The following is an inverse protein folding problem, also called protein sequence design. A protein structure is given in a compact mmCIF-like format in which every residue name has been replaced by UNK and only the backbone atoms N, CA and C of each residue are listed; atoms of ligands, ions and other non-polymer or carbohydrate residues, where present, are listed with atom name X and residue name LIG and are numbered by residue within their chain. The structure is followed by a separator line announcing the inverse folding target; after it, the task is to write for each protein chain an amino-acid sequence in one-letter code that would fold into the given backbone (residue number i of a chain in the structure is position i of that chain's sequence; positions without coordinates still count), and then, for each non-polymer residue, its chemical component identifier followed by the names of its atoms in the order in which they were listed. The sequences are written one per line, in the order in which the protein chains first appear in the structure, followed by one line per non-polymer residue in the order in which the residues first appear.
data_IF_681798396037
#
_entry.id   IF_681798396037
#
_cell.length_a   1.000
_cell.length_b   1.000
_cell.length_c   1.000
_cell.angle_alpha   90.00
_cell.angle_beta   90.00
_cell.angle_gamma   90.00
#
_symmetry.space_group_name_H-M   'P 1'
#
loop_
_entity.id
_entity.type
_entity.pdbx_description
1 polymer ?
#
# COMPACT_ATOMS: atom_id res chain seq x y z
N UNK A 1 9.18 -9.73 19.78
CA UNK A 1 9.61 -8.61 19.53
C UNK A 1 10.26 -9.04 18.11
N UNK A 2 10.34 -9.98 17.11
CA UNK A 2 10.93 -9.72 16.37
C UNK A 2 9.70 -8.83 15.05
N UNK A 3 8.49 -9.26 14.73
CA UNK A 3 6.97 -9.18 14.00
C UNK A 3 7.55 -7.14 13.60
N UNK A 4 7.85 -6.71 14.49
CA UNK A 4 7.84 -5.43 14.23
C UNK A 4 8.95 -4.51 13.46
N UNK A 5 10.04 -5.36 13.21
CA UNK A 5 11.27 -4.82 12.29
C UNK A 5 10.19 -4.52 10.93
N UNK A 6 9.75 -5.59 10.68
CA UNK A 6 9.45 -5.18 8.88
C UNK A 6 8.45 -4.53 8.49
N UNK A 7 7.52 -3.68 9.39
CA UNK A 7 6.61 -2.81 9.11
C UNK A 7 7.41 -1.48 9.37
N UNK A 8 8.52 -1.03 10.09
CA UNK A 8 9.02 -0.05 10.26
C UNK A 8 10.42 0.01 8.71
N UNK A 9 10.77 -0.92 8.62
CA UNK A 9 11.57 -1.24 7.48
C UNK A 9 10.84 -0.58 5.96
N UNK A 10 9.60 -1.39 5.61
CA UNK A 10 8.42 -0.77 4.70
C UNK A 10 8.57 0.93 5.35
N UNK A 11 7.96 1.44 6.10
CA UNK A 11 7.81 2.77 6.35
C UNK A 11 8.64 3.58 6.13
N UNK A 12 10.28 3.45 6.36
CA UNK A 12 11.47 3.81 5.72
C UNK A 12 11.65 4.11 4.59
N UNK A 13 11.67 2.90 3.88
CA UNK A 13 11.83 2.55 2.52
C UNK A 13 10.65 3.39 1.57
N UNK A 14 9.59 3.45 2.05
CA UNK A 14 8.22 4.01 1.46
C UNK A 14 8.61 5.88 1.54
N UNK A 15 9.13 6.10 2.62
CA UNK A 15 9.74 7.56 2.43
C UNK A 15 10.96 7.94 1.61
N UNK A 16 11.84 6.56 1.80
CA UNK A 16 12.78 7.24 0.89
C UNK A 16 12.43 7.16 -0.68
N UNK A 17 11.78 6.12 -1.27
CA UNK A 17 11.18 6.07 -2.16
C UNK A 17 10.32 7.54 -2.66
N UNK A 18 9.28 8.07 -1.73
CA UNK A 18 8.63 9.43 -1.94
C UNK A 18 9.74 10.03 -2.61
N UNK A 19 10.85 10.54 -1.24
CA UNK A 19 11.76 11.75 -1.65
C UNK A 19 12.73 11.83 -2.99
N UNK A 20 12.83 10.16 -3.28
CA UNK A 20 13.51 10.34 -4.70
C UNK A 20 12.62 10.45 -5.67
N UNK A 21 11.41 9.90 -5.67
CA UNK A 21 10.27 10.46 -6.81
C UNK A 21 10.33 12.09 -6.60
N UNK A 22 9.60 12.76 -5.73
CA UNK A 22 9.38 14.22 -6.05
C UNK A 22 11.04 14.58 -6.24
N UNK A 23 12.11 14.88 -6.03
CA UNK A 23 13.38 15.01 -6.34
C UNK A 23 13.71 14.86 -7.97
N UNK A 24 13.20 14.04 -8.47
CA UNK A 24 13.52 12.99 -9.95
C UNK A 24 14.79 13.09 -9.86
N UNK A 25 15.64 12.15 -9.23
CA UNK A 25 16.79 12.21 -8.88
C UNK A 25 17.39 10.67 -8.91
N UNK A 26 18.38 10.20 -9.69
CA UNK A 26 19.14 8.86 -9.15
C UNK A 26 17.85 7.69 -9.35
N UNK A 27 17.22 7.51 -10.80
CA UNK A 27 16.19 6.31 -10.71
C UNK A 27 16.95 4.86 -10.51
N UNK A 28 18.49 4.80 -10.56
CA UNK A 28 18.52 3.47 -10.23
C UNK A 28 18.72 2.56 -8.73
N UNK A 29 18.91 4.16 -7.39
CA UNK A 29 18.74 3.86 -6.33
C UNK A 29 17.38 3.92 -5.96
N UNK A 30 16.52 4.67 -6.96
CA UNK A 30 14.61 4.45 -6.45
C UNK A 30 14.43 3.23 -6.56
N UNK A 31 14.89 2.59 -8.08
CA UNK A 31 14.48 1.13 -8.70
C UNK A 31 15.38 0.01 -7.60
N UNK A 32 16.14 0.12 -6.99
CA UNK A 32 17.04 -0.68 -5.62
C UNK A 32 16.09 -0.48 -4.43
N UNK A 33 15.29 0.67 -4.07
CA UNK A 33 14.64 1.19 -2.94
C UNK A 33 13.22 -0.02 -2.98
N UNK A 34 12.78 0.14 -4.32
CA UNK A 34 11.64 -0.51 -4.64
C UNK A 34 11.79 -2.01 -4.69
N UNK A 35 12.83 -2.63 -4.78
CA UNK A 35 13.59 -4.37 -5.25
C UNK A 35 13.23 -4.48 -3.29
N UNK A 36 13.93 -3.48 -2.41
CA UNK A 36 14.40 -3.69 -0.98
C UNK A 36 13.16 -3.85 -0.35
N UNK A 37 11.74 -2.71 -0.71
CA UNK A 37 10.66 -2.58 -0.54
C UNK A 37 9.68 -4.28 -0.60
N UNK A 38 10.17 -4.44 -1.80
CA UNK A 38 9.35 -5.81 -1.99
C UNK A 38 10.28 -6.86 -0.55
N UNK A 39 10.88 -7.16 -0.68
CA UNK A 39 12.06 -8.22 0.44
C UNK A 39 11.51 -7.86 1.61
N UNK A 40 10.82 -6.90 2.25
CA UNK A 40 10.69 -6.60 3.41
C UNK A 40 9.63 -7.32 4.10
N UNK A 41 8.33 -7.30 3.25
CA UNK A 41 7.36 -8.10 3.57
C UNK A 41 5.87 -7.83 2.38
N UNK A 42 4.73 -8.78 2.38
CA UNK A 42 4.24 -8.62 1.10
C UNK A 42 3.36 -6.95 0.90
N UNK A 43 3.37 -6.84 2.10
CA UNK A 43 2.73 -5.04 2.64
C UNK A 43 4.22 -4.16 1.43
N UNK A 44 5.07 -4.71 1.33
CA UNK A 44 6.17 -4.00 0.79
C UNK A 44 5.45 -4.01 -0.79
N UNK A 45 5.24 -5.32 -1.17
CA UNK A 45 5.01 -5.62 -2.70
C UNK A 45 3.83 -4.91 -3.15
N UNK A 46 2.88 -4.28 -2.51
CA UNK A 46 1.60 -3.78 -2.60
C UNK A 46 2.01 -2.28 -2.57
N UNK A 47 2.69 -1.80 -1.55
CA UNK A 47 3.11 -0.37 -1.98
C UNK A 47 4.03 -0.10 -3.30
N UNK A 48 4.75 -0.98 -3.47
CA UNK A 48 5.85 -1.05 -4.61
C UNK A 48 4.88 -1.22 -5.70
N UNK A 49 4.00 -2.08 -6.13
CA UNK A 49 2.83 -1.73 -7.02
C UNK A 49 1.84 -0.80 -7.32
N UNK A 50 2.00 0.25 -6.39
CA UNK A 50 1.08 1.29 -6.26
C UNK A 50 1.94 2.12 -6.66
N UNK A 51 2.77 2.50 -6.43
CA UNK A 51 4.38 3.45 -6.68
C UNK A 51 4.56 2.97 -7.72
N UNK A 52 4.54 2.04 -8.86
CA UNK A 52 4.85 1.63 -10.36
C UNK A 52 3.83 2.09 -10.88
N UNK A 53 2.58 1.97 -10.43
CA UNK A 53 1.22 2.12 -11.40
C UNK A 53 1.00 3.80 -11.54
N UNK A 54 1.43 4.48 -9.96
CA UNK A 54 1.59 6.12 -10.37
C UNK A 54 2.42 6.37 -11.23
N UNK A 55 3.82 5.92 -11.15
CA UNK A 55 4.48 6.15 -12.32
C UNK A 55 3.91 6.20 -14.08
N UNK A 56 3.89 4.82 -14.00
CA UNK A 56 3.32 4.78 -15.10
C UNK A 56 2.27 5.18 -15.43
N UNK A 57 1.02 5.66 -15.15
CA UNK A 57 0.30 6.82 -15.08
C UNK A 57 0.62 8.22 -15.53
N UNK A 58 1.74 8.01 -14.89
CA UNK A 58 2.52 9.54 -14.66
C UNK A 58 3.75 9.52 -15.71
N UNK A 59 3.41 8.12 -16.66
CA UNK A 59 4.79 8.88 -17.66
C UNK A 59 4.83 9.30 -18.68
N UNK A 60 5.01 10.68 -18.53
CA UNK A 60 5.69 11.64 -19.49
C UNK A 60 6.73 12.53 -19.47
N UNK A 61 7.26 12.79 -19.86
CA UNK A 61 9.00 13.42 -19.90
C UNK A 61 9.79 12.78 -19.36
N UNK A 62 9.87 13.23 -18.03
CA UNK A 62 11.30 13.01 -17.05
C UNK A 62 10.67 11.40 -16.14
N UNK A 63 8.91 11.61 -16.09
CA UNK A 63 8.76 10.10 -15.51
C UNK A 63 8.50 9.19 -16.47
N UNK A 64 8.87 9.40 -17.31
CA UNK A 64 8.42 8.21 -18.49
C UNK A 64 10.16 7.51 -17.74
N UNK A 65 11.30 8.20 -18.28
CA UNK A 65 12.53 8.20 -18.20
C UNK A 65 12.42 7.08 -16.30
N UNK A 66 12.22 7.90 -15.48
CA UNK A 66 12.23 6.81 -13.97
C UNK A 66 11.41 6.04 -14.18
N UNK A 67 10.09 5.67 -14.31
CA UNK A 67 9.22 4.44 -15.47
C UNK A 67 10.70 3.72 -15.26
N UNK A 68 10.62 3.80 -16.81
CA UNK A 68 11.25 2.40 -17.73
C UNK A 68 12.64 2.10 -16.88
N UNK A 69 13.52 3.07 -15.83
CA UNK A 69 14.30 2.71 -15.27
C UNK A 69 14.32 2.18 -14.10
N UNK A 70 13.21 2.40 -13.32
CA UNK A 70 12.63 1.24 -12.22
C UNK A 70 11.70 -0.22 -12.05
N UNK A 71 11.02 -0.26 -13.25
CA UNK A 71 10.29 -1.42 -13.77
C UNK A 71 10.89 -2.76 -13.57
N UNK A 72 12.86 -2.64 -14.04
CA UNK A 72 13.30 -4.04 -13.77
C UNK A 72 13.50 -4.00 -12.65
N UNK A 73 14.07 -2.97 -11.44
CA UNK A 73 14.29 -3.64 -10.35
C UNK A 73 12.30 -4.25 -9.39
N UNK A 74 11.69 -3.35 -9.78
CA UNK A 74 10.51 -3.74 -9.03
C UNK A 74 9.87 -5.17 -9.32
N UNK A 75 10.18 -5.65 -10.98
CA UNK A 75 9.98 -6.80 -11.69
C UNK A 75 10.79 -8.12 -10.91
N UNK A 76 12.25 -7.55 -10.65
CA UNK A 76 12.82 -8.81 -10.10
C UNK A 76 12.97 -8.55 -8.76
N UNK A 77 12.24 -7.54 -7.74
CA UNK A 77 11.75 -7.47 -6.03
C UNK A 77 10.89 -8.30 -6.40
N UNK A 78 9.75 -8.08 -6.98
CA UNK A 78 8.31 -9.18 -7.40
C UNK A 78 8.79 -10.66 -7.03
N UNK A 79 9.55 -11.35 -8.20
CA UNK A 79 10.04 -12.03 -8.44
C UNK A 79 11.11 -13.00 -7.52
N UNK A 80 11.54 -12.25 -7.09
CA UNK A 80 12.72 -12.78 -5.57
C UNK A 80 11.79 -12.73 -4.15
N UNK A 81 10.82 -12.08 -4.46
CA UNK A 81 9.47 -11.85 -3.04
C UNK A 81 9.36 -13.48 -3.53
N UNK A 82 8.39 -14.20 -4.32
CA UNK A 82 7.84 -15.04 -4.64
C UNK A 82 8.62 -16.22 -4.33
N UNK A 83 10.11 -16.19 -4.30
CA UNK A 83 10.77 -17.35 -4.23
C UNK A 83 11.52 -17.14 -2.55
N UNK A 84 11.21 -16.11 -2.22
CA UNK A 84 12.21 -15.96 -0.52
C UNK A 84 11.22 -15.63 0.67
N UNK A 85 10.03 -14.88 0.38
CA UNK A 85 9.60 -14.05 1.19
C UNK A 85 7.97 -14.78 0.94
N UNK A 86 7.69 -15.08 0.28
CA UNK A 86 5.70 -15.69 -0.19
C UNK A 86 6.73 -17.49 0.57
N UNK A 87 5.47 -17.70 1.31
CA UNK A 87 5.47 -18.66 2.29
C UNK A 87 5.64 -20.13 1.46
N UNK A 88 6.28 -20.55 1.45
CA UNK A 88 6.42 -22.24 0.79
C UNK A 88 5.42 -23.00 1.89
N UNK A 89 4.04 -23.88 1.30
CA UNK A 89 3.35 -24.68 1.65
C UNK A 89 4.04 -25.84 3.14
N UNK A 90 5.09 -25.75 3.59
CA UNK A 90 5.82 -26.74 4.50
C UNK A 90 6.16 -25.88 5.83
N UNK A 91 5.89 -24.33 6.29
CA UNK A 91 5.87 -24.22 7.20
C UNK A 91 3.95 -24.15 8.14
N UNK A 92 4.48 -25.16 9.01
CA UNK A 92 3.29 -25.73 10.16
C UNK A 92 2.28 -24.44 10.53
N UNK A 93 2.95 -23.07 10.64
CA UNK A 93 1.89 -21.92 11.02
C UNK A 93 1.04 -21.34 10.24
N UNK A 94 1.97 -21.27 9.07
CA UNK A 94 0.63 -20.10 8.16
C UNK A 94 -0.13 -21.11 7.29
N UNK A 95 0.19 -22.20 6.99
CA UNK A 95 -0.67 -23.45 6.08
C UNK A 95 -1.68 -23.58 7.19
N UNK A 96 -1.61 -23.77 8.57
CA UNK A 96 -2.87 -23.95 9.75
C UNK A 96 -3.70 -22.82 9.41
N UNK A 97 -2.84 -21.43 9.27
CA UNK A 97 -3.77 -20.14 9.27
C UNK A 97 -4.65 -19.89 7.51
N UNK A 98 -3.97 -20.43 6.69
CA UNK A 98 -4.44 -20.58 5.35
C UNK A 98 -5.56 -21.15 5.23
N UNK A 99 -5.49 -22.82 5.80
CA UNK A 99 -6.25 -24.08 5.56
C UNK A 99 -7.67 -23.66 6.91
N UNK A 100 -7.32 -22.87 7.63
CA UNK A 100 -8.40 -22.79 8.40
C UNK A 100 -9.03 -21.44 7.90
N UNK A 101 -9.04 -20.78 7.58
CA UNK A 101 -9.45 -19.62 6.72
C UNK A 101 -10.49 -20.21 4.88
N UNK A 102 -11.32 -21.32 5.37
CA UNK A 102 -12.48 -21.38 4.50
C UNK A 102 -13.20 -20.23 3.77
N UNK A 103 -12.81 -20.10 2.35
CA UNK A 103 -13.31 -18.99 1.53
C UNK A 103 -14.81 -18.44 1.90
N UNK A 104 -14.98 -17.72 2.61
CA UNK A 104 -16.53 -17.74 3.00
C UNK A 104 -16.67 -16.38 3.23
N UNK A 105 -17.98 -15.76 2.98
CA UNK A 105 -18.42 -14.24 3.09
C UNK A 105 -18.06 -13.42 4.46
N UNK A 106 -17.91 -14.33 5.29
CA UNK A 106 -17.31 -13.63 6.32
C UNK A 106 -16.12 -13.00 6.39
N UNK A 107 -15.29 -13.82 6.06
CA UNK A 107 -13.46 -13.52 5.75
C UNK A 107 -13.66 -12.23 4.46
N UNK A 108 -14.64 -12.36 3.68
CA UNK A 108 -14.72 -11.55 2.55
C UNK A 108 -14.98 -9.89 3.73
N UNK A 109 -16.23 -9.83 4.33
CA UNK A 109 -16.51 -8.80 5.04
C UNK A 109 -15.64 -8.44 6.05
N UNK A 110 -14.83 -9.65 6.36
CA UNK A 110 -13.78 -8.87 7.68
C UNK A 110 -12.30 -8.36 7.28
N UNK A 111 -12.19 -8.95 5.84
CA UNK A 111 -11.04 -7.63 4.87
C UNK A 111 -11.61 -6.92 4.52
N UNK A 112 -12.58 -6.84 3.80
CA UNK A 112 -13.40 -5.39 3.25
C UNK A 112 -13.32 -4.51 4.71
N UNK A 113 -14.24 -4.77 5.77
CA UNK A 113 -14.01 -4.04 7.00
C UNK A 113 -12.99 -3.60 7.89
N UNK A 114 -11.81 -4.58 7.63
CA UNK A 114 -10.03 -4.24 8.35
C UNK A 114 -9.99 -2.99 7.49
N UNK A 115 -9.69 -3.04 6.14
CA UNK A 115 -9.13 -2.40 5.48
C UNK A 115 -9.73 -1.52 5.07
N UNK A 116 -11.02 -0.99 4.65
CA UNK A 116 -11.91 0.02 4.89
C UNK A 116 -11.99 1.05 6.39
N UNK A 117 -12.74 0.68 7.18
CA UNK A 117 -13.42 0.96 8.21
C UNK A 117 -12.38 1.48 9.65
N UNK A 118 -11.37 0.49 9.34
CA UNK A 118 -10.63 0.07 11.26
C UNK A 118 -9.32 1.03 10.75
N UNK A 119 -9.12 1.30 9.62
CA UNK A 119 -7.59 1.82 8.95
C UNK A 119 -7.45 3.85 9.74
N UNK A 120 -8.64 3.89 9.88
CA UNK A 120 -8.68 4.87 10.83
C UNK A 120 -9.02 5.06 12.13
N UNK A 121 -9.08 3.96 12.63
CA UNK A 121 -9.76 3.92 14.26
C UNK A 121 -9.37 2.81 15.21
N UNK A 122 -7.99 2.40 14.16
CA UNK A 122 -6.93 1.95 14.75
C UNK A 122 -6.87 2.07 16.15
N UNK A 123 -6.61 3.56 16.58
CA UNK A 123 -6.66 3.59 18.40
C UNK A 123 -7.95 3.93 19.30
N UNK A 124 -8.96 3.75 18.80
CA UNK A 124 -9.96 3.58 19.17
C UNK A 124 -10.99 2.07 19.67
N UNK A 125 -10.23 1.03 18.91
CA UNK A 125 -10.63 -0.60 19.31
C UNK A 125 -9.98 -0.71 20.33
N UNK A 126 -10.47 -1.15 21.45
CA UNK A 126 -10.00 -2.10 22.41
C UNK A 126 -10.07 -3.31 22.02
N UNK A 127 -9.16 -3.95 22.52
CA UNK A 127 -8.42 -5.55 21.89
C UNK A 127 -9.08 -6.27 22.68
N UNK A 128 -10.12 -5.80 23.45
CA UNK A 128 -11.13 -7.03 24.56
C UNK A 128 -12.22 -6.85 23.59
N UNK A 129 -12.81 -5.83 23.14
CA UNK A 129 -13.85 -6.11 21.92
C UNK A 129 -14.08 -6.68 21.07
N UNK A 130 -14.54 -8.06 21.13
CA UNK A 130 -14.38 -9.13 20.08
C UNK A 130 -15.68 -8.36 19.49
N UNK A 131 -15.51 -8.26 17.97
CA UNK A 131 -16.42 -7.91 16.56
C UNK A 131 -17.06 -7.09 16.90
N UNK A 132 -16.78 -5.64 17.34
CA UNK A 132 -17.39 -4.24 17.35
C UNK A 132 -16.67 -3.39 16.89
N UNK A 133 -15.97 -3.19 15.44
CA UNK A 133 -16.06 -1.65 14.82
C UNK A 133 -17.35 -1.50 15.71
N UNK A 134 -17.04 0.11 16.47
CA UNK A 134 -18.14 0.71 17.15
C UNK A 134 -18.49 1.42 15.50
N UNK A 135 -20.00 1.48 15.43
CA UNK A 135 -20.91 2.33 14.19
C UNK A 135 -20.38 3.57 14.03
N UNK A 136 -19.54 4.44 15.18
CA UNK A 136 -18.96 5.53 14.84
C UNK A 136 -17.57 5.57 14.25
N UNK A 137 -16.76 4.60 14.34
CA UNK A 137 -15.28 3.99 13.99
C UNK A 137 -15.83 4.02 12.40
N UNK A 138 -16.64 3.51 12.03
CA UNK A 138 -17.03 3.13 10.92
C UNK A 138 -17.55 4.20 9.74
N UNK A 139 -18.48 5.11 10.59
CA UNK A 139 -19.15 6.50 9.96
C UNK A 139 -17.57 7.48 9.72
N UNK A 140 -16.72 7.21 10.80
CA UNK A 140 -15.15 7.92 10.34
C UNK A 140 -14.55 7.88 9.36
N UNK A 141 -14.53 6.49 9.37
CA UNK A 141 -13.37 5.98 7.98
C UNK A 141 -14.32 6.32 6.66
N UNK A 142 -15.65 5.82 6.78
CA UNK A 142 -16.15 6.70 5.36
C UNK A 142 -16.14 7.74 5.02
N UNK A 143 -16.31 8.50 6.10
CA UNK A 143 -16.25 9.96 6.01
C UNK A 143 -15.00 10.07 5.58
N UNK A 144 -13.88 9.77 5.86
CA UNK A 144 -12.18 10.62 5.62
C UNK A 144 -11.96 9.50 4.28
N UNK A 145 -12.39 7.93 4.03
CA UNK A 145 -12.37 8.04 3.07
C UNK A 145 -12.88 8.53 1.06
N UNK A 146 -14.22 9.28 1.86
CA UNK A 146 -14.56 9.96 0.97
C UNK A 146 -14.41 11.18 0.84
N UNK A 147 -14.03 11.83 1.90
CA UNK A 147 -13.03 13.37 1.45
C UNK A 147 -11.37 12.55 0.41
N UNK A 148 -11.08 12.05 0.82
CA UNK A 148 -9.62 11.37 0.14
C UNK A 148 -10.53 10.88 -1.51
N UNK A 149 -11.39 10.37 -1.41
CA UNK A 149 -11.48 10.30 -2.88
C UNK A 149 -11.95 11.67 -3.19
N UNK A 150 -12.88 12.50 -2.93
CA UNK A 150 -12.86 14.07 -3.45
C UNK A 150 -11.74 14.90 -3.81
N UNK A 151 -10.70 14.46 -2.79
CA UNK A 151 -10.36 15.41 -3.23
C UNK A 151 -8.69 14.75 -4.28
N UNK A 152 -8.83 13.18 -4.64
CA UNK A 152 -8.19 12.52 -5.74
C UNK A 152 -8.57 12.75 -6.48
N UNK A 153 -9.93 13.17 -6.95
CA UNK A 153 -10.98 12.94 -7.84
C UNK A 153 -10.83 13.67 -8.93
N UNK A 154 -9.81 14.81 -9.25
CA UNK A 154 -9.24 16.10 -9.52
C UNK A 154 -8.11 15.43 -10.32
N UNK A 155 -7.70 14.67 -9.98
CA UNK A 155 -6.16 13.91 -10.60
C UNK A 155 -6.35 12.27 -10.82
N UNK A 156 -7.16 11.83 -11.87
CA UNK A 156 -7.85 10.03 -11.94
C UNK A 156 -6.63 9.72 -11.73
N UNK A 157 -5.43 10.21 -12.35
CA UNK A 157 -4.07 9.10 -11.79
C UNK A 157 -3.73 8.71 -10.88
N UNK A 158 -3.78 9.56 -9.87
CA UNK A 158 -3.52 9.50 -8.45
C UNK A 158 -4.33 8.84 -7.53
N UNK A 159 -5.98 8.83 -8.10
CA UNK A 159 -7.24 7.96 -7.84
C UNK A 159 -6.93 6.36 -8.03
N UNK A 160 -6.58 6.41 -9.50
CA UNK A 160 -6.13 5.03 -9.91
C UNK A 160 -4.92 4.11 -9.08
N UNK A 161 -4.20 4.97 -8.61
CA UNK A 161 -2.88 4.60 -7.97
C UNK A 161 -3.80 4.10 -6.31
N UNK A 162 -3.74 4.76 -5.97
CA UNK A 162 -5.04 4.52 -4.75
C UNK A 162 -6.13 2.70 -4.51
N UNK A 163 -6.98 3.13 -5.52
CA UNK A 163 -7.94 2.11 -5.80
C UNK A 163 -7.06 0.46 -5.82
N UNK A 164 -5.90 1.02 -6.52
CA UNK A 164 -5.09 -0.49 -7.17
C UNK A 164 -4.47 -1.12 -6.13
N UNK A 165 -3.65 -0.16 -4.85
CA UNK A 165 -3.43 -0.47 -3.85
C UNK A 165 -4.05 -1.13 -2.55
N UNK A 166 -5.43 -0.58 -2.86
CA UNK A 166 -6.65 -0.95 -1.68
C UNK A 166 -7.04 -1.97 -2.18
N UNK A 167 -7.13 -2.60 -3.45
CA UNK A 167 -7.77 -3.39 -3.94
C UNK A 167 -6.91 -4.39 -3.59
N UNK A 168 -5.54 -4.65 -4.10
CA UNK A 168 -4.11 -5.41 -3.68
C UNK A 168 -4.15 -5.62 -2.15
N UNK A 169 -4.51 -5.19 -1.05
CA UNK A 169 -5.05 -5.07 0.26
C UNK A 169 -5.87 -5.84 0.56
N UNK A 170 -6.74 -5.18 -0.04
CA UNK A 170 -8.12 -6.14 0.12
C UNK A 170 -7.97 -7.85 -0.35
N UNK A 171 -7.54 -7.93 -1.48
CA UNK A 171 -7.32 -9.13 -1.79
C UNK A 171 -6.52 -10.22 -1.85
N UNK A 172 -5.55 -9.17 -1.03
CA UNK A 172 -3.97 -9.96 -0.01
C UNK A 172 -4.89 -10.58 1.29
N UNK A 173 -5.89 -9.83 1.31
CA UNK A 173 -6.54 -10.11 2.94
C UNK A 173 -7.44 -11.34 3.07
N UNK A 174 -7.91 -11.49 1.73
CA UNK A 174 -9.10 -12.62 1.41
C UNK A 174 -8.08 -13.53 1.36
N UNK A 175 -7.13 -13.96 0.11
CA UNK A 175 -6.39 -14.36 -0.35
C UNK A 175 -5.50 -15.07 0.84
N UNK A 176 -5.03 -14.40 1.46
CA UNK A 176 -3.40 -15.32 2.09
C UNK A 176 -3.95 -14.59 4.07
N UNK A 177 -4.40 -13.50 4.01
CA UNK A 177 -4.75 -13.39 5.94
C UNK A 177 -5.40 -12.34 5.84
N UNK A 178 -6.56 -12.39 6.80
CA UNK A 178 -7.40 -11.28 6.91
C UNK A 178 -7.04 -10.22 7.52
N UNK A 179 -5.71 -9.98 8.48
CA UNK A 179 -5.19 -9.00 8.85
C UNK A 179 -5.54 -8.92 10.21
N UNK A 180 -4.70 -8.02 10.76
CA UNK A 180 -4.82 -7.72 12.10
C UNK A 180 -5.01 -6.27 12.00
N UNK A 181 -4.85 -5.73 13.11
CA UNK A 181 -4.77 -4.17 13.31
C UNK A 181 -3.46 -3.34 13.02
N UNK A 182 -2.22 -4.25 13.12
CA UNK A 182 -0.75 -3.89 12.76
C UNK A 182 -1.23 -3.71 10.82
N UNK A 183 -1.90 -4.83 10.31
CA UNK A 183 -1.79 -4.87 9.13
C UNK A 183 -2.92 -3.22 8.11
N UNK A 184 -3.50 -3.37 9.08
CA UNK A 184 -4.78 -2.32 8.06
C UNK A 184 -3.69 -0.78 8.93
N UNK A 185 -2.85 -0.68 9.40
CA UNK A 185 -2.19 0.09 9.63
C UNK A 185 -1.10 0.67 7.98
N UNK A 186 -0.89 -0.52 7.27
CA UNK A 186 -0.05 -0.41 6.01
C UNK A 186 -1.10 0.44 5.19
N UNK A 187 -2.37 0.16 5.13
CA UNK A 187 -3.17 1.31 4.36
C UNK A 187 -3.62 2.47 4.57
N UNK A 188 -3.27 2.84 5.54
CA UNK A 188 -2.81 4.30 5.99
C UNK A 188 -1.49 4.92 5.43
N UNK A 189 -0.44 3.92 5.26
CA UNK A 189 0.64 4.68 4.89
C UNK A 189 0.17 4.64 3.02
N UNK A 190 -0.30 3.86 2.52
CA UNK A 190 -1.05 4.10 1.21
C UNK A 190 -1.78 5.40 1.09
N UNK A 191 -2.29 5.70 1.98
CA UNK A 191 -3.21 6.77 1.88
C UNK A 191 -2.43 7.89 2.25
N UNK A 192 -1.43 8.03 2.76
CA UNK A 192 0.45 8.75 2.89
C UNK A 192 0.61 9.47 1.98
N UNK A 193 0.91 8.24 1.17
CA UNK A 193 1.22 7.95 0.13
C UNK A 193 0.87 8.64 -1.35
N UNK A 194 -0.08 7.97 -1.15
CA UNK A 194 -1.60 8.82 -2.47
C UNK A 194 -1.68 10.66 -2.30
N UNK A 195 -1.67 10.94 -0.97
CA UNK A 195 -1.53 12.69 -0.60
C UNK A 195 -0.10 13.17 -1.28
N UNK A 196 0.83 12.28 -1.31
CA UNK A 196 2.24 12.85 -1.78
C UNK A 196 2.14 12.77 -3.25
N UNK A 197 1.90 11.85 -3.58
CA UNK A 197 1.57 11.79 -5.21
C UNK A 197 0.56 12.84 -5.92
N UNK A 198 -0.25 13.75 -5.28
CA UNK A 198 -1.33 14.75 -5.27
C UNK A 198 -0.58 15.65 -5.09
N UNK A 199 -0.01 16.19 -3.94
CA UNK A 199 0.83 17.28 -4.38
C UNK A 199 2.07 17.41 -5.25
N UNK A 200 2.86 16.11 -5.60
CA UNK A 200 3.98 15.97 -6.74
C UNK A 200 2.90 16.63 -7.73
N UNK A 201 2.06 16.34 -8.14
CA UNK A 201 1.27 16.29 -9.51
C UNK A 201 1.28 18.08 -9.41
N UNK A 202 0.95 18.55 -8.39
CA UNK A 202 0.14 19.73 -8.12
C UNK A 202 1.28 20.87 -8.28
N UNK A 203 2.46 20.42 -7.57
CA UNK A 203 4.14 20.98 -8.20
C UNK A 203 4.41 20.64 -9.93
N UNK A 204 4.24 19.89 -10.42
CA UNK A 204 4.79 19.93 -11.63
C UNK A 204 3.89 20.90 -12.47
N UNK A 205 2.70 20.85 -12.34
CA UNK A 205 1.37 21.74 -12.83
C UNK A 205 1.60 23.60 -12.76
N UNK A 206 1.80 23.74 -11.66
CA UNK A 206 2.62 25.18 -11.26
C UNK A 206 3.56 25.58 -11.42
N UNK A 207 4.88 24.75 -11.93
CA UNK A 207 5.98 24.80 -12.93
C UNK A 207 6.02 24.79 -13.87
N UNK A 208 4.75 24.33 -14.65
CA UNK A 208 4.32 24.73 -16.57
C UNK A 208 3.68 25.77 -16.41
N UNK A 209 3.40 26.18 -15.49
CA UNK A 209 1.99 27.85 -15.39
C UNK A 209 2.82 29.51 -15.33
N UNK A 210 3.98 29.20 -15.00
CA UNK A 210 4.74 30.08 -14.26
C UNK A 210 6.10 30.35 -16.04
N UNK A 211 5.41 31.83 -16.57
CA UNK A 211 6.62 31.91 -17.86
C UNK A 211 7.83 32.36 -17.31
#
# INVERSE_FOLDING_TARGET
GVINRGYILVILLSIIALDLIVRNKRSWILGLTLLLLCQTEAYGVIITAAITVYLFLNSEGKKLILFRKTIPWSLTGLFLFVFTVFPRGNEDDFTRAYNQQSFSINVIHESIQGHLANVFTIGLIDDTASSGVSLFGFMISILLFSILVWIFFRDWRVLLSMIFGLLAFIIFGILIFSGGVRQWGMVYLLYILTLFFYCDGMLDQAACETP
#
